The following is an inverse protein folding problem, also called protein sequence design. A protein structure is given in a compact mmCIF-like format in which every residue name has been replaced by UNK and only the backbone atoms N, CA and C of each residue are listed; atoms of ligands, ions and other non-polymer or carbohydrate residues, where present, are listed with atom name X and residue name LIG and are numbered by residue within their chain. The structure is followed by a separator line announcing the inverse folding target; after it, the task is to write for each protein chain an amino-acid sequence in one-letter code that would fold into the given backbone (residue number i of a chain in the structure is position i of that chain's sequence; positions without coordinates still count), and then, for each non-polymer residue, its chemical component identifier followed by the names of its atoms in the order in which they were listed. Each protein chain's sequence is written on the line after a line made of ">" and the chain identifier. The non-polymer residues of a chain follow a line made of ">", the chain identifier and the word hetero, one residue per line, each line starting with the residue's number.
data_IF_016799591073
#
_entry.id   IF_016799591073
#
_cell.length_a   1.000
_cell.length_b   1.000
_cell.length_c   1.000
_cell.angle_alpha   90.00
_cell.angle_beta   90.00
_cell.angle_gamma   90.00
#
_symmetry.space_group_name_H-M   'P 1'
#
loop_
_entity.id
_entity.type
_entity.pdbx_description
1 polymer ?
#
# COMPACT_ATOMS: atom_id res chain seq x y z
N UNK A 1 -10.34 -0.23 12.67
CA UNK A 1 -10.26 0.85 11.77
C UNK A 1 -9.69 -0.30 10.05
N UNK A 2 -10.13 -0.02 9.48
CA UNK A 2 -9.92 -0.80 7.87
C UNK A 2 -8.85 0.11 6.89
N UNK A 3 -7.43 -0.19 6.93
CA UNK A 3 -6.84 -0.10 6.07
C UNK A 3 -5.87 -0.41 4.83
N UNK A 4 -6.08 0.04 3.73
CA UNK A 4 -4.74 -0.40 2.39
C UNK A 4 -3.54 0.00 2.74
N UNK A 5 -2.61 -0.89 3.28
CA UNK A 5 -1.19 -0.15 2.83
C UNK A 5 -0.07 -0.04 2.03
N UNK A 6 -0.11 1.24 1.68
CA UNK A 6 1.33 1.47 0.38
C UNK A 6 2.53 0.59 0.32
N UNK A 7 2.65 0.17 -0.66
CA UNK A 7 3.46 -0.87 -0.99
C UNK A 7 4.81 -0.72 0.01
N UNK A 8 5.73 0.53 0.30
CA UNK A 8 6.71 0.90 1.02
C UNK A 8 6.44 0.75 2.49
N UNK A 9 5.05 0.84 2.82
CA UNK A 9 4.94 0.10 4.42
C UNK A 9 5.04 -1.15 4.59
N UNK A 10 4.69 -1.97 3.68
CA UNK A 10 4.36 -3.29 3.40
C UNK A 10 6.56 -3.44 3.58
N UNK A 11 6.48 -3.19 2.79
CA UNK A 11 8.87 -3.43 2.72
C UNK A 11 9.24 -3.26 3.62
N UNK A 12 8.50 -1.85 4.07
CA UNK A 12 9.78 -1.25 5.31
C UNK A 12 9.17 -2.40 6.65
N UNK A 13 7.84 -2.87 6.71
CA UNK A 13 7.56 -3.78 7.92
C UNK A 13 8.40 -4.87 7.60
N UNK A 14 8.60 -5.61 6.55
CA UNK A 14 9.01 -6.80 6.09
C UNK A 14 10.70 -7.01 6.69
N UNK A 15 11.52 -5.71 6.14
CA UNK A 15 12.54 -5.88 6.59
C UNK A 15 12.98 -5.09 8.23
N UNK A 16 12.08 -4.92 8.57
CA UNK A 16 12.33 -3.75 10.38
C UNK A 16 13.22 -2.38 9.84
N UNK A 17 12.72 -1.78 8.66
CA UNK A 17 13.23 -0.68 8.38
C UNK A 17 13.06 0.57 9.37
N UNK A 18 14.43 1.52 9.58
CA UNK A 18 14.47 2.66 10.37
C UNK A 18 13.19 3.93 9.92
N UNK A 19 12.75 3.83 8.58
CA UNK A 19 11.78 4.18 7.95
C UNK A 19 10.62 4.45 8.00
N UNK A 20 10.12 3.37 8.42
CA UNK A 20 8.64 2.82 9.36
C UNK A 20 8.72 3.69 10.71
N UNK A 21 7.66 4.85 10.88
CA UNK A 21 7.69 5.19 11.51
C UNK A 21 6.84 4.99 13.03
N UNK A 22 7.38 5.46 13.83
CA UNK A 22 6.62 4.66 15.01
C UNK A 22 5.52 4.48 15.13
N UNK A 23 4.40 5.34 14.55
CA UNK A 23 3.13 6.01 14.28
C UNK A 23 2.61 4.67 13.53
N UNK A 24 3.52 4.53 12.38
CA UNK A 24 2.92 3.57 11.54
C UNK A 24 2.86 2.05 12.16
N UNK A 25 4.22 1.71 13.19
CA UNK A 25 4.28 0.75 13.98
C UNK A 25 3.40 0.39 14.64
N UNK A 26 3.27 1.41 15.47
CA UNK A 26 1.95 1.00 16.46
C UNK A 26 0.70 0.98 15.56
N UNK A 27 0.12 1.24 14.60
CA UNK A 27 -0.89 0.96 14.09
C UNK A 27 -1.15 -0.39 13.30
N UNK A 28 0.07 -0.47 12.77
CA UNK A 28 0.37 -2.29 12.23
C UNK A 28 0.17 -3.52 13.71
N UNK A 29 0.99 -3.00 14.76
CA UNK A 29 0.76 -3.84 16.31
C UNK A 29 -0.98 -3.85 16.60
N UNK A 30 -1.42 -2.83 16.19
CA UNK A 30 -3.09 -2.63 16.92
C UNK A 30 -3.65 -3.56 15.82
N UNK A 31 -4.56 -4.66 16.96
CA UNK A 31 -5.01 -5.92 16.92
C UNK A 31 -6.61 -5.55 16.13
N UNK A 32 -6.75 -4.40 16.38
CA UNK A 32 -8.54 -3.69 16.08
C UNK A 32 -8.57 -2.97 14.58
N UNK A 33 -7.92 -3.47 14.15
CA UNK A 33 -7.39 -2.57 12.51
C UNK A 33 -7.31 -3.85 11.62
N UNK A 34 -7.59 -3.87 10.78
CA UNK A 34 -7.79 -5.16 9.84
C UNK A 34 -6.62 -4.05 8.51
N UNK A 35 -6.23 -4.60 8.20
CA UNK A 35 -4.82 -4.44 6.85
C UNK A 35 -5.41 -5.10 5.31
N UNK A 36 -5.08 -4.83 4.43
CA UNK A 36 -5.17 -5.19 2.85
C UNK A 36 -3.94 -4.60 2.26
N UNK A 37 -3.48 -5.28 1.26
CA UNK A 37 -2.09 -5.26 0.52
C UNK A 37 -3.29 -5.36 -0.91
N UNK A 38 -2.88 -4.81 -1.56
CA UNK A 38 -3.40 -4.56 -3.05
C UNK A 38 -3.07 -5.63 -4.03
N UNK A 39 -2.91 -6.34 -4.78
CA UNK A 39 -2.14 -7.16 -5.95
C UNK A 39 -1.73 -6.60 -6.82
N UNK A 40 -2.03 -5.11 -6.93
CA UNK A 40 -1.04 -4.19 -7.62
C UNK A 40 0.36 -3.66 -6.93
N UNK A 41 0.38 -3.84 -5.60
CA UNK A 41 1.68 -3.98 -5.09
C UNK A 41 2.66 -4.77 -4.97
N UNK A 42 1.65 -6.32 -4.99
CA UNK A 42 2.56 -7.50 -5.43
C UNK A 42 3.07 -7.03 -7.04
N UNK A 43 2.37 -7.14 -7.94
CA UNK A 43 2.62 -6.87 -9.22
C UNK A 43 3.87 -5.40 -9.42
N UNK A 44 3.67 -4.27 -8.68
CA UNK A 44 4.73 -3.52 -8.93
C UNK A 44 6.54 -3.72 -8.14
N UNK A 45 6.24 -4.77 -6.94
CA UNK A 45 7.27 -5.83 -6.28
C UNK A 45 7.78 -6.34 -7.31
N UNK A 46 6.89 -7.15 -8.07
CA UNK A 46 7.54 -8.55 -9.14
C UNK A 46 8.48 -7.60 -10.67
N UNK A 47 8.05 -6.10 -11.03
CA UNK A 47 8.48 -5.55 -11.85
C UNK A 47 9.72 -4.94 -10.97
N UNK A 48 9.59 -3.99 -9.74
CA UNK A 48 11.10 -3.72 -9.57
C UNK A 48 12.00 -3.86 -9.02
N UNK A 49 11.94 -5.36 -8.42
CA UNK A 49 12.36 -5.51 -7.02
C UNK A 49 13.80 -6.22 -8.44
N UNK A 50 13.67 -6.81 -9.59
CA UNK A 50 15.01 -7.04 -10.53
C UNK A 50 15.48 -6.04 -10.72
N UNK A 51 14.96 -4.90 -10.88
CA UNK A 51 15.11 -3.52 -11.72
C UNK A 51 16.21 -2.73 -10.68
N UNK A 52 15.52 -2.54 -9.98
CA UNK A 52 16.00 -1.83 -8.57
C UNK A 52 15.89 -2.57 -6.67
N UNK A 53 16.87 -3.40 -7.01
CA UNK A 53 16.89 -4.50 -5.62
C UNK A 53 17.55 -3.27 -4.15
N UNK A 54 18.00 -2.51 -4.44
CA UNK A 54 18.08 -1.96 -3.63
C UNK A 54 17.01 -0.96 -2.64
N UNK A 55 16.22 -0.80 -3.92
CA UNK A 55 15.28 -0.06 -3.26
C UNK A 55 13.80 -0.57 -3.06
N UNK A 56 13.50 -1.80 -3.67
CA UNK A 56 12.68 -3.27 -3.42
C UNK A 56 13.71 -4.60 -2.94
N UNK A 57 14.05 -4.73 -1.74
CA UNK A 57 14.89 -5.59 -1.63
C UNK A 57 14.29 -6.84 -1.13
N UNK A 58 12.47 -7.28 -1.54
CA UNK A 58 12.22 -7.97 -1.25
C UNK A 58 11.71 -8.43 -2.37
N UNK A 59 11.11 -10.23 -2.94
CA UNK A 59 10.44 -10.51 -4.16
C UNK A 59 8.82 -10.65 -3.67
N UNK A 60 8.29 -10.87 -4.83
CA UNK A 60 6.63 -10.67 -4.95
C UNK A 60 6.23 -11.91 -4.16
N UNK A 61 7.14 -13.08 -3.91
CA UNK A 61 6.90 -14.27 -3.22
C UNK A 61 6.95 -13.60 -1.74
N UNK A 62 7.92 -13.49 -1.23
CA UNK A 62 8.01 -12.98 0.26
C UNK A 62 7.28 -11.86 0.82
N UNK A 63 6.70 -11.37 0.18
CA UNK A 63 5.78 -9.96 0.35
C UNK A 63 4.41 -11.05 0.53
N UNK A 64 3.83 -11.96 -0.68
CA UNK A 64 2.83 -12.90 -0.32
C UNK A 64 2.81 -13.33 0.76
N UNK A 65 4.23 -13.84 1.53
CA UNK A 65 4.27 -15.51 2.46
C UNK A 65 4.05 -14.25 3.60
N UNK A 66 4.13 -12.78 3.30
CA UNK A 66 4.32 -11.93 5.12
C UNK A 66 2.94 -11.60 5.46
N UNK A 67 2.18 -11.25 4.00
CA UNK A 67 0.52 -11.00 3.87
C UNK A 67 0.47 -12.21 4.70
N UNK A 68 0.76 -13.08 4.01
CA UNK A 68 -0.14 -14.50 4.74
C UNK A 68 0.14 -14.91 6.18
N UNK A 69 1.26 -14.63 6.41
CA UNK A 69 1.50 -14.80 7.95
C UNK A 69 0.83 -13.93 9.08
N UNK A 70 0.78 -12.62 8.37
CA UNK A 70 0.68 -11.21 9.34
C UNK A 70 -1.17 -11.52 9.26
N UNK A 71 -1.74 -12.30 8.38
CA UNK A 71 -3.13 -12.21 8.77
C UNK A 71 -3.55 -10.60 7.94
N UNK A 72 -3.15 -10.62 6.86
CA UNK A 72 -3.35 -9.21 5.89
C UNK A 72 -4.01 -9.56 4.72
N UNK A 73 -4.98 -8.97 4.44
CA UNK A 73 -6.36 -9.66 2.81
C UNK A 73 -5.42 -8.96 2.15
N UNK A 74 -5.79 -10.12 0.58
CA UNK A 74 -5.58 -9.58 -0.76
C UNK A 74 -6.64 -8.51 -1.09
N UNK A 75 -6.50 -7.76 -1.43
CA UNK A 75 -7.48 -6.66 -2.41
C UNK A 75 -6.91 -6.87 -3.82
N UNK A 76 -7.59 -8.13 -4.66
CA UNK A 76 -7.49 -7.36 -5.50
C UNK A 76 -8.00 -6.77 -6.65
N UNK A 77 -7.41 -6.02 -7.90
CA UNK A 77 -7.75 -5.10 -8.32
C UNK A 77 -9.16 -5.27 -9.15
N UNK A 78 -9.97 -5.06 -9.52
CA UNK A 78 -11.23 -4.64 -9.90
C UNK A 78 -11.22 -3.76 -11.43
N UNK A 79 -12.39 -3.96 -12.61
CA UNK A 79 -12.91 -2.95 -13.13
C UNK A 79 -12.73 -1.95 -13.23
N UNK A 80 -14.35 -1.66 -11.73
CA UNK A 80 -14.60 -0.64 -10.87
C UNK A 80 -13.33 0.47 -10.27
N UNK A 81 -11.73 -0.20 -9.56
CA UNK A 81 -10.82 0.20 -9.39
C UNK A 81 -10.19 1.01 -10.57
N UNK A 82 -10.21 0.15 -11.67
CA UNK A 82 -9.53 0.81 -12.79
C UNK A 82 -9.90 1.71 -13.35
N UNK A 83 -11.07 1.69 -13.46
CA UNK A 83 -11.96 2.78 -14.04
C UNK A 83 -11.83 4.39 -13.03
N UNK A 84 -11.99 4.19 -12.18
CA UNK A 84 -11.91 5.01 -11.25
C UNK A 84 -10.70 5.70 -11.14
N UNK A 85 -9.76 5.24 -11.71
CA UNK A 85 -8.01 5.76 -11.51
C UNK A 85 -8.29 7.18 -12.93
N UNK A 86 -9.08 6.89 -13.50
CA UNK A 86 -9.26 8.52 -14.58
C UNK A 86 -9.88 9.29 -14.04
N UNK A 87 -10.98 9.45 -13.12
CA UNK A 87 -11.45 10.65 -12.79
C UNK A 87 -10.97 11.27 -11.08
N UNK A 88 -9.22 10.80 -11.11
CA UNK A 88 -8.57 10.99 -9.85
C UNK A 88 -7.97 12.22 -10.37
N UNK A 89 -7.09 13.51 -9.72
CA UNK A 89 -7.09 14.79 -9.77
C UNK A 89 -5.51 14.09 -9.85
N UNK A 90 -4.57 15.06 -10.39
CA UNK A 90 -2.86 14.71 -10.72
C UNK A 90 -2.49 14.83 -9.77
N UNK A 91 -2.59 14.77 -8.79
CA UNK A 91 -1.72 14.69 -7.34
C UNK A 91 -0.39 14.04 -7.81
N UNK A 92 -0.32 12.86 -8.17
CA UNK A 92 0.81 12.11 -8.04
C UNK A 92 1.37 10.97 -9.55
N UNK A 93 1.70 10.73 -10.22
CA UNK A 93 1.95 10.44 -11.77
C UNK A 93 2.53 9.03 -11.35
N UNK A 94 2.55 8.05 -10.41
CA UNK A 94 2.71 6.60 -10.16
C UNK A 94 1.76 5.97 -10.28
N UNK A 95 1.20 5.16 -11.50
CA UNK A 95 0.36 4.08 -11.62
C UNK A 95 -0.13 3.33 -10.38
N UNK A 96 0.73 2.96 -9.93
CA UNK A 96 0.69 1.82 -9.33
C UNK A 96 0.24 2.97 -7.63
N UNK A 97 0.64 3.91 -6.96
CA UNK A 97 0.47 4.48 -6.17
C UNK A 97 -1.09 5.23 -6.29
N UNK A 98 -1.36 5.72 -7.90
CA UNK A 98 -2.64 6.31 -8.35
C UNK A 98 -3.94 5.19 -7.77
N UNK A 99 -3.32 3.85 -8.54
CA UNK A 99 -4.32 2.84 -8.19
C UNK A 99 -4.55 2.68 -6.87
N UNK A 100 -3.43 2.52 -5.74
CA UNK A 100 -4.19 2.39 -4.51
C UNK A 100 -5.14 3.13 -3.83
N UNK A 101 -5.01 4.79 -4.50
CA UNK A 101 -5.53 5.63 -3.85
C UNK A 101 -7.15 5.42 -4.66
N UNK A 102 -7.22 4.78 -5.73
CA UNK A 102 -8.33 4.38 -6.43
C UNK A 102 -9.35 3.47 -5.87
N UNK A 103 -8.46 1.99 -5.13
CA UNK A 103 -8.92 1.35 -4.69
C UNK A 103 -9.69 1.45 -3.18
N UNK A 104 -8.58 2.53 -2.45
CA UNK A 104 -8.95 2.82 -0.99
C UNK A 104 -9.85 3.81 -1.35
N UNK A 105 -10.66 4.37 -2.19
CA UNK A 105 -11.45 5.28 -2.09
C UNK A 105 -12.66 4.85 -2.59
N UNK A 106 -13.07 3.94 -3.36
CA UNK A 106 -13.97 3.13 -3.84
C UNK A 106 -14.43 2.35 -2.97
N UNK A 107 -13.52 0.95 -1.95
CA UNK A 107 -13.37 0.09 -1.15
C UNK A 107 -13.54 1.01 0.40
N UNK A 108 -14.01 2.34 0.69
CA UNK A 108 -14.32 3.18 1.64
C UNK A 108 -12.74 2.55 2.94
N UNK A 109 -11.91 2.74 2.41
CA UNK A 109 -10.50 1.74 3.30
C UNK A 109 -9.84 3.11 3.56
N UNK A 110 -9.03 3.50 4.92
CA UNK A 110 -7.83 4.44 4.87
C UNK A 110 -6.77 3.73 4.18
N UNK A 111 -5.90 4.77 3.52
CA UNK A 111 -4.67 4.25 3.25
C UNK A 111 -3.75 4.99 3.86
N UNK A 112 -2.77 3.88 4.29
CA UNK A 112 -1.87 4.26 4.78
C UNK A 112 -0.14 4.10 4.03
N UNK A 113 0.30 5.72 4.40
CA UNK A 113 1.82 5.91 3.59
C UNK A 113 2.21 6.85 3.85
N UNK A 114 3.39 6.92 3.43
CA UNK A 114 4.61 8.00 3.48
C UNK A 114 4.63 8.96 2.85
N UNK A 115 4.31 8.35 1.78
CA UNK A 115 4.54 9.33 0.38
C UNK A 115 3.65 10.93 0.82
N UNK A 116 4.33 12.34 0.81
CA UNK A 116 3.62 13.57 0.57
C UNK A 116 3.01 13.92 -0.22
N UNK A 117 2.89 12.95 -1.22
CA UNK A 117 1.92 13.32 -2.68
C UNK A 117 0.51 12.98 -2.57
N UNK A 118 0.51 12.01 -1.43
CA UNK A 118 -1.09 10.89 -1.54
C UNK A 118 -1.80 12.00 -0.58
N UNK A 119 -1.71 12.54 0.55
CA UNK A 119 -2.48 13.38 1.38
C UNK A 119 -3.02 14.29 0.39
N UNK A 120 -3.28 14.94 -0.57
CA UNK A 120 -3.92 16.17 -1.36
C UNK A 120 -5.03 15.37 -2.00
N UNK A 121 -5.24 13.79 -1.87
CA UNK A 121 -6.03 12.93 -2.82
C UNK A 121 -7.63 13.21 -1.68
N UNK A 122 -7.07 12.76 -0.38
CA UNK A 122 -8.49 13.39 0.66
C UNK A 122 -7.69 12.84 1.94
N UNK A 123 -9.12 12.82 2.71
CA UNK A 123 -8.77 12.61 4.54
C UNK A 123 -8.65 11.11 4.83
N UNK A 124 -9.20 10.22 3.96
CA UNK A 124 -9.05 9.03 4.05
C UNK A 124 -7.30 8.29 3.52
N UNK A 125 -6.49 9.25 3.21
CA UNK A 125 -5.09 9.05 3.12
C UNK A 125 -4.84 9.12 4.39
N UNK A 126 -3.75 8.52 4.93
CA UNK A 126 -3.45 9.13 6.25
C UNK A 126 -1.96 8.47 6.07
N UNK A 127 -0.98 9.78 6.25
CA UNK A 127 0.34 10.05 6.59
C UNK A 127 1.04 9.46 7.76
N UNK A 128 1.70 8.30 7.74
CA UNK A 128 2.44 7.78 9.11
C UNK A 128 3.95 7.86 8.61
#
# INVERSE_FOLDING_TARGET
>A
MRCLLDTHIVIWAMVGSKKLSSRARSMLQDTENVFYVSSASIWEVAIKHSARPDEIPVTAEQMIRFCRNSGIWELPVQFRHSQAVSSLPPHHNDPFDRMLVAQAREEGLSLLSHDRQLPPYGEFVIFV
#
